data_IF_416552004589
#
_entry.id   IF_416552004589
#
_cell.length_a   1.000
_cell.length_b   1.000
_cell.length_c   1.000
_cell.angle_alpha   90.00
_cell.angle_beta   90.00
_cell.angle_gamma   90.00
#
_symmetry.space_group_name_H-M   'P 1'
#
loop_
_entity.id
_entity.type
_entity.pdbx_description
1 polymer ?
#
# COMPACT_ATOMS: atom_id res chain seq x y z
N UNK A 1 67.18 -53.46 38.45
CA UNK A 1 67.68 -52.50 38.24
C UNK A 1 67.77 -52.17 39.87
N UNK A 2 69.08 -51.30 40.22
CA UNK A 2 69.04 -51.34 41.57
C UNK A 2 68.43 -50.16 42.15
N UNK A 3 67.86 -50.49 43.64
CA UNK A 3 66.98 -49.16 44.11
C UNK A 3 67.63 -47.77 43.60
N UNK A 4 68.90 -47.24 43.84
CA UNK A 4 69.11 -45.87 42.90
C UNK A 4 68.58 -44.92 41.66
N UNK A 5 69.01 -46.37 40.58
CA UNK A 5 68.46 -46.10 39.42
C UNK A 5 67.06 -46.01 39.31
N UNK A 6 66.13 -46.58 40.00
CA UNK A 6 64.90 -46.41 39.92
C UNK A 6 64.53 -45.51 40.85
N UNK A 7 64.95 -44.81 41.38
CA UNK A 7 64.60 -43.21 42.78
C UNK A 7 64.88 -42.35 41.50
N UNK A 8 66.23 -42.46 40.71
CA UNK A 8 66.66 -41.17 39.93
C UNK A 8 65.43 -41.49 38.43
N UNK A 9 64.99 -42.36 37.82
CA UNK A 9 64.08 -42.50 37.09
C UNK A 9 63.05 -41.87 37.64
N UNK A 10 62.42 -41.76 38.69
CA UNK A 10 61.40 -41.35 39.85
C UNK A 10 61.19 -39.71 39.51
N UNK A 11 62.74 -39.49 39.87
CA UNK A 11 63.00 -37.76 39.94
C UNK A 11 63.34 -37.34 37.94
N UNK A 12 63.53 -37.77 37.86
CA UNK A 12 62.91 -37.69 35.95
C UNK A 12 61.50 -37.10 35.41
N UNK A 13 60.98 -38.66 35.95
CA UNK A 13 59.63 -38.49 35.89
C UNK A 13 59.18 -37.18 36.48
N UNK A 14 58.57 -37.19 37.56
CA UNK A 14 58.51 -36.08 38.48
C UNK A 14 58.68 -34.36 37.92
N UNK A 15 59.93 -34.67 37.11
CA UNK A 15 60.66 -33.32 37.09
C UNK A 15 59.92 -32.93 35.89
N UNK A 16 59.82 -33.75 34.59
CA UNK A 16 59.25 -33.48 33.80
C UNK A 16 57.80 -33.58 33.68
N UNK A 17 56.69 -34.21 35.05
CA UNK A 17 55.33 -34.11 35.13
C UNK A 17 55.24 -32.46 35.42
N UNK A 18 55.91 -32.03 36.38
CA UNK A 18 55.90 -30.72 36.89
C UNK A 18 56.26 -29.51 35.44
N UNK A 19 57.28 -29.99 34.71
CA UNK A 19 57.78 -28.95 33.71
C UNK A 19 55.99 -29.47 32.36
N UNK A 20 55.30 -30.45 31.99
CA UNK A 20 54.27 -30.53 31.19
C UNK A 20 53.56 -29.77 31.82
N UNK A 21 53.11 -29.25 33.43
CA UNK A 21 52.03 -28.97 33.97
C UNK A 21 51.52 -27.56 33.75
N UNK A 22 53.26 -26.97 33.95
CA UNK A 22 53.73 -25.06 33.53
C UNK A 22 53.09 -25.20 32.42
N UNK A 23 54.27 -25.83 31.35
CA UNK A 23 53.50 -26.11 30.02
C UNK A 23 52.30 -25.76 29.34
N UNK A 24 51.35 -26.42 30.38
CA UNK A 24 50.09 -26.43 30.24
C UNK A 24 49.39 -25.36 30.12
N UNK A 25 49.47 -24.90 31.35
CA UNK A 25 49.02 -23.40 31.88
C UNK A 25 49.87 -22.27 31.34
N UNK A 26 51.03 -22.35 30.77
CA UNK A 26 51.31 -21.34 29.56
C UNK A 26 50.59 -21.55 28.50
N UNK A 27 50.04 -22.32 28.09
CA UNK A 27 49.69 -22.48 26.73
C UNK A 27 48.00 -21.75 26.82
N UNK A 28 47.49 -22.54 27.68
CA UNK A 28 45.83 -21.73 28.69
C UNK A 28 46.49 -20.17 28.48
N UNK A 29 47.41 -19.46 28.81
CA UNK A 29 47.43 -18.35 29.05
C UNK A 29 47.50 -17.48 27.55
N UNK A 30 48.44 -18.29 27.10
CA UNK A 30 48.45 -17.73 25.61
C UNK A 30 47.54 -18.42 24.61
N UNK A 31 46.42 -18.98 24.83
CA UNK A 31 45.46 -19.23 23.56
C UNK A 31 44.49 -18.09 24.69
N UNK A 32 44.34 -17.35 25.38
CA UNK A 32 43.44 -16.56 26.31
C UNK A 32 43.37 -15.31 25.65
N UNK A 33 45.28 -14.91 25.58
CA UNK A 33 45.47 -14.14 24.59
C UNK A 33 45.27 -13.81 23.18
N UNK A 34 45.65 -14.88 22.54
CA UNK A 34 45.12 -14.73 21.43
C UNK A 34 43.58 -14.70 20.99
N UNK A 35 42.73 -15.11 21.68
CA UNK A 35 41.09 -15.09 21.92
C UNK A 35 41.18 -13.52 22.17
N UNK A 36 41.89 -12.73 22.71
CA UNK A 36 41.69 -10.99 23.79
C UNK A 36 42.01 -10.53 22.19
N UNK A 37 43.16 -10.98 21.75
CA UNK A 37 43.84 -10.21 20.06
C UNK A 37 43.00 -10.32 18.96
N UNK A 38 42.09 -11.36 18.89
CA UNK A 38 41.50 -11.26 17.92
C UNK A 38 39.88 -10.61 17.89
N UNK A 39 39.66 -11.05 19.41
CA UNK A 39 38.45 -9.86 19.75
C UNK A 39 38.63 -7.88 19.50
N UNK A 40 40.01 -8.09 19.79
CA UNK A 40 40.31 -6.47 19.86
C UNK A 40 40.27 -6.48 17.90
N UNK A 41 41.28 -7.26 16.89
CA UNK A 41 41.15 -7.34 15.55
C UNK A 41 39.67 -7.16 14.91
N UNK A 42 38.66 -8.33 15.75
CA UNK A 42 37.59 -8.13 15.05
C UNK A 42 36.62 -6.54 15.44
N UNK A 43 36.68 -6.05 16.55
CA UNK A 43 36.40 -4.73 16.77
C UNK A 43 36.84 -3.65 16.13
N UNK A 44 38.22 -3.87 15.62
CA UNK A 44 39.05 -2.55 14.86
C UNK A 44 38.18 -2.80 13.57
N UNK A 45 38.37 -3.66 12.91
CA UNK A 45 37.88 -4.07 11.61
C UNK A 45 36.15 -3.59 11.62
N UNK A 46 35.50 -3.70 12.58
CA UNK A 46 34.27 -3.29 12.59
C UNK A 46 33.84 -2.00 12.28
N UNK A 47 34.88 -1.08 13.54
CA UNK A 47 34.96 0.22 13.21
C UNK A 47 35.09 0.60 12.08
N UNK A 48 36.52 0.01 11.73
CA UNK A 48 36.58 1.08 10.40
C UNK A 48 35.45 0.60 9.06
N UNK A 49 35.06 -0.23 9.49
CA UNK A 49 33.75 -1.03 8.43
C UNK A 49 33.07 0.68 8.00
N UNK A 50 32.47 1.03 9.84
CA UNK A 50 31.80 1.87 10.40
C UNK A 50 32.28 2.99 9.93
N UNK A 51 33.50 3.59 10.14
CA UNK A 51 33.66 4.71 9.98
C UNK A 51 33.81 5.09 8.26
N UNK A 52 34.24 4.00 7.12
CA UNK A 52 33.86 3.56 5.91
C UNK A 52 32.14 3.71 5.27
N UNK A 53 31.92 3.38 6.16
CA UNK A 53 30.13 3.72 6.18
C UNK A 53 29.55 5.04 5.97
N UNK A 54 29.91 5.51 7.26
CA UNK A 54 29.90 6.91 7.86
C UNK A 54 30.37 8.26 7.08
N UNK A 55 31.60 8.00 6.51
CA UNK A 55 32.39 8.71 5.48
C UNK A 55 31.44 8.72 3.79
N UNK A 56 30.76 7.11 3.61
CA UNK A 56 30.00 7.52 1.72
C UNK A 56 28.85 7.99 2.70
N UNK A 57 28.23 7.57 3.81
CA UNK A 57 26.65 8.42 3.72
C UNK A 57 27.01 10.22 3.84
N UNK A 58 28.01 10.38 4.50
CA UNK A 58 28.48 11.85 4.36
C UNK A 58 28.71 12.24 3.05
N UNK A 59 29.04 11.69 2.08
CA UNK A 59 28.88 11.83 0.65
C UNK A 59 27.96 11.70 0.20
N UNK A 60 27.16 11.54 0.37
CA UNK A 60 25.91 11.08 -0.26
C UNK A 60 25.02 12.07 0.34
N UNK A 61 24.74 12.46 1.52
CA UNK A 61 24.43 13.09 2.21
C UNK A 61 24.53 14.66 1.96
N UNK A 62 26.37 14.61 2.01
CA UNK A 62 26.44 16.35 2.05
C UNK A 62 26.48 16.69 -0.22
N UNK A 63 26.38 15.72 -0.79
CA UNK A 63 25.80 16.47 -1.50
C UNK A 63 24.20 16.96 -2.10
N UNK A 64 23.89 16.18 -0.94
CA UNK A 64 22.38 16.07 -0.63
C UNK A 64 21.56 17.27 -0.03
N UNK A 65 22.43 18.69 -0.21
CA UNK A 65 22.43 19.99 0.41
C UNK A 65 20.57 20.30 0.37
N UNK A 66 20.33 20.75 1.58
CA UNK A 66 18.50 21.22 1.39
C UNK A 66 18.63 22.22 0.28
N UNK A 67 19.63 23.14 0.24
CA UNK A 67 19.59 23.87 -1.46
C UNK A 67 19.38 23.48 -2.57
N UNK A 68 20.13 21.85 -2.79
CA UNK A 68 19.61 21.24 -4.00
C UNK A 68 18.16 20.18 -4.03
N UNK A 69 17.90 19.91 -2.72
CA UNK A 69 16.79 19.33 -2.65
C UNK A 69 15.67 20.46 -3.30
N UNK A 70 16.11 21.47 -2.94
CA UNK A 70 14.84 22.81 -3.10
C UNK A 70 15.06 23.02 -4.52
N UNK A 71 16.09 23.28 -5.19
CA UNK A 71 16.50 23.16 -6.55
C UNK A 71 15.89 22.24 -7.38
N UNK A 72 15.93 20.57 -6.78
CA UNK A 72 15.59 19.47 -7.73
C UNK A 72 14.00 19.67 -7.73
N UNK A 73 13.20 20.27 -6.49
CA UNK A 73 11.78 20.45 -6.34
C UNK A 73 11.28 21.47 -7.08
N UNK A 74 11.91 22.54 -7.01
CA UNK A 74 11.66 23.31 -7.95
C UNK A 74 11.69 23.15 -9.45
N UNK A 75 12.67 22.80 -9.77
CA UNK A 75 12.74 22.10 -11.32
C UNK A 75 11.76 20.98 -11.79
N UNK A 76 11.60 20.10 -10.57
CA UNK A 76 10.50 19.18 -10.93
C UNK A 76 8.85 19.73 -11.10
N UNK A 77 8.49 21.12 -10.08
CA UNK A 77 7.72 21.32 -10.27
C UNK A 77 7.70 22.50 -11.43
N UNK A 78 8.54 23.05 -12.18
CA UNK A 78 8.73 23.82 -13.65
C UNK A 78 8.64 22.44 -14.63
N UNK A 79 8.90 21.57 -14.51
CA UNK A 79 8.75 20.61 -15.14
C UNK A 79 7.35 19.77 -15.29
N UNK A 80 6.59 20.03 -14.26
CA UNK A 80 5.51 19.36 -13.92
C UNK A 80 4.11 20.70 -14.71
N UNK A 81 4.52 22.00 -14.39
CA UNK A 81 3.54 23.02 -15.03
C UNK A 81 3.69 23.17 -16.39
N UNK A 82 5.32 22.66 -16.91
CA UNK A 82 5.14 22.69 -18.49
C UNK A 82 4.31 21.73 -19.24
N UNK A 83 4.58 20.61 -18.22
CA UNK A 83 3.77 19.29 -18.75
C UNK A 83 2.24 19.99 -18.81
N UNK A 84 1.49 20.41 -18.03
CA UNK A 84 0.10 20.92 -17.62
C UNK A 84 -0.40 22.17 -18.94
N UNK A 85 0.84 22.49 -19.34
CA UNK A 85 0.87 23.99 -19.97
C UNK A 85 0.58 23.03 -21.36
N UNK A 86 1.54 21.90 -21.54
CA UNK A 86 1.51 21.12 -22.89
C UNK A 86 -0.03 20.60 -23.17
N UNK A 87 -0.05 20.04 -22.28
CA UNK A 87 -1.37 19.48 -22.06
C UNK A 87 -2.57 20.20 -22.12
N UNK A 88 -2.67 21.12 -21.66
CA UNK A 88 -3.69 22.57 -21.53
C UNK A 88 -3.56 22.99 -23.39
N UNK A 89 -2.64 23.12 -23.82
CA UNK A 89 -2.54 23.73 -25.30
C UNK A 89 -2.59 22.57 -26.20
N UNK A 90 -2.57 21.43 -26.18
CA UNK A 90 -3.11 20.42 -26.92
C UNK A 90 -4.51 19.95 -26.75
N UNK A 91 -5.16 20.30 -25.48
CA UNK A 91 -6.76 20.48 -25.24
C UNK A 91 -7.28 21.37 -25.82
N UNK A 92 -6.80 22.64 -25.90
CA UNK A 92 -7.59 24.19 -26.21
C UNK A 92 -7.07 24.11 -27.75
N UNK A 93 -6.13 23.52 -28.10
CA UNK A 93 -6.26 23.77 -29.59
C UNK A 93 -7.65 23.14 -30.13
N UNK A 94 -8.58 23.62 -31.18
CA UNK A 94 -9.77 23.25 -31.11
C UNK A 94 -8.86 22.12 -32.42
N UNK A 95 -9.10 20.61 -32.23
CA UNK A 95 -8.90 19.87 -32.85
C UNK A 95 -10.60 19.70 -33.83
N UNK A 96 -10.70 20.40 -35.05
CA UNK A 96 -11.71 19.87 -35.35
C UNK A 96 -12.49 20.82 -35.58
N UNK A 97 -13.58 20.67 -36.56
CA UNK A 97 -14.27 22.00 -36.48
C UNK A 97 -15.50 21.92 -35.49
N UNK A 98 -16.12 22.72 -34.66
CA UNK A 98 -16.80 23.01 -33.52
C UNK A 98 -17.97 22.02 -33.60
N UNK A 99 -17.96 20.93 -32.84
CA UNK A 99 -18.79 20.35 -32.92
C UNK A 99 -20.37 20.70 -32.56
N UNK A 100 -20.99 20.26 -33.91
CA UNK A 100 -22.31 20.58 -33.58
C UNK A 100 -23.24 19.62 -32.52
N UNK A 101 -23.59 20.82 -31.74
CA UNK A 101 -24.41 20.43 -30.09
C UNK A 101 -25.69 19.50 -30.59
N UNK A 102 -26.54 20.35 -32.23
CA UNK A 102 -28.01 19.84 -32.42
C UNK A 102 -27.50 18.41 -33.41
N UNK A 103 -26.13 17.99 -34.13
CA UNK A 103 -26.06 17.10 -35.12
C UNK A 103 -25.55 15.85 -33.95
N UNK A 104 -25.29 16.35 -32.89
CA UNK A 104 -24.52 15.46 -31.71
C UNK A 104 -25.74 14.80 -30.59
N UNK A 105 -26.90 15.99 -30.73
CA UNK A 105 -28.21 15.19 -29.73
C UNK A 105 -28.94 14.21 -30.82
N UNK A 106 -29.05 14.79 -31.80
CA UNK A 106 -29.75 14.02 -33.00
C UNK A 106 -29.61 12.89 -32.90
N UNK A 107 -28.04 12.26 -32.83
CA UNK A 107 -27.49 11.08 -33.12
C UNK A 107 -27.35 10.27 -31.83
N UNK A 108 -27.59 11.13 -30.40
CA UNK A 108 -27.67 10.59 -29.16
C UNK A 108 -29.19 9.55 -29.10
N UNK A 109 -30.15 11.04 -29.77
CA UNK A 109 -31.37 10.53 -29.52
C UNK A 109 -31.91 9.23 -30.35
N UNK A 110 -30.94 9.23 -31.35
CA UNK A 110 -31.35 7.61 -32.39
C UNK A 110 -30.35 6.72 -31.54
N UNK A 111 -29.56 6.65 -31.08
CA UNK A 111 -29.15 5.60 -30.27
C UNK A 111 -29.70 5.46 -29.21
N UNK A 112 -30.15 6.26 -28.18
CA UNK A 112 -30.89 6.15 -27.19
C UNK A 112 -32.07 4.95 -27.71
N UNK A 113 -32.97 5.60 -29.07
CA UNK A 113 -34.32 4.61 -29.49
C UNK A 113 -33.52 3.52 -29.71
N UNK A 114 -32.33 3.02 -30.56
CA UNK A 114 -32.04 1.83 -30.83
C UNK A 114 -31.89 0.80 -29.91
N UNK A 115 -31.22 1.72 -28.82
CA UNK A 115 -30.99 0.89 -27.41
C UNK A 115 -32.64 0.38 -27.06
N UNK A 116 -33.63 1.54 -26.61
CA UNK A 116 -34.56 0.94 -26.14
C UNK A 116 -35.26 -0.02 -27.12
N UNK A 117 -35.31 -0.03 -28.16
CA UNK A 117 -35.78 -1.25 -29.28
C UNK A 117 -35.16 -2.19 -29.41
N UNK A 118 -34.03 -2.31 -29.14
CA UNK A 118 -33.03 -4.13 -28.67
C UNK A 118 -33.45 -4.64 -27.25
N UNK A 119 -33.95 -3.08 -26.39
CA UNK A 119 -34.22 -4.07 -25.55
C UNK A 119 -35.33 -4.57 -25.32
N UNK A 120 -36.59 -3.59 -25.79
CA UNK A 120 -37.91 -4.00 -26.31
C UNK A 120 -37.72 -5.50 -27.26
N UNK A 121 -37.19 -5.45 -28.00
CA UNK A 121 -36.85 -7.32 -28.79
C UNK A 121 -36.37 -8.12 -27.49
N UNK A 122 -35.53 -7.72 -26.73
CA UNK A 122 -34.84 -8.81 -25.62
C UNK A 122 -35.41 -9.04 -24.44
N UNK A 123 -36.95 -8.20 -23.86
CA UNK A 123 -38.19 -8.17 -23.51
C UNK A 123 -39.24 -9.60 -24.34
N UNK A 124 -39.06 -10.37 -24.17
CA UNK A 124 -39.46 -11.54 -24.67
C UNK A 124 -41.14 -11.20 -24.84
N UNK A 125 -42.02 -11.96 -26.17
CA UNK A 125 -43.55 -11.90 -25.96
C UNK A 125 -43.94 -12.16 -24.80
N UNK A 126 -44.97 -10.76 -24.19
CA UNK A 126 -45.85 -11.26 -22.80
C UNK A 126 -47.00 -12.67 -23.44
N UNK A 127 -47.22 -13.09 -22.60
CA UNK A 127 -48.40 -14.16 -22.59
C UNK A 127 -49.65 -13.46 -22.34
N UNK A 128 -50.26 -13.27 -23.60
CA UNK A 128 -51.94 -13.22 -23.30
C UNK A 128 -52.41 -13.79 -23.57
N UNK A 129 -52.35 -15.00 -23.09
CA UNK A 129 -53.36 -16.55 -23.14
C UNK A 129 -53.42 -16.59 -22.02
N UNK A 130 -54.94 -16.50 -22.16
CA UNK A 130 -55.96 -17.17 -21.09
C UNK A 130 -56.78 -16.92 -19.78
N UNK A 131 -56.84 -15.56 -19.85
CA UNK A 131 -57.97 -14.72 -18.74
C UNK A 131 -58.67 -14.05 -19.46
N UNK A 132 -59.30 -13.88 -20.23
CA UNK A 132 -60.41 -12.92 -20.39
C UNK A 132 -61.36 -13.60 -20.60
N UNK A 133 -61.77 -14.91 -20.64
CA UNK A 133 -63.27 -15.46 -21.04
C UNK A 133 -63.83 -15.63 -19.11
N UNK A 134 -63.51 -15.31 -18.03
CA UNK A 134 -63.74 -15.29 -16.67
C UNK A 134 -63.81 -14.09 -16.08
N UNK A 135 -64.84 -13.17 -16.58
CA UNK A 135 -65.42 -12.19 -15.89
C UNK A 135 -67.20 -12.26 -15.02
N UNK A 136 -67.09 -12.49 -13.78
CA UNK A 136 -68.59 -12.58 -13.37
C UNK A 136 -69.41 -11.31 -13.29
N UNK A 137 -70.56 -11.59 -13.67
CA UNK A 137 -71.02 -10.72 -13.81
C UNK A 137 -71.56 -9.45 -12.65
N UNK A 138 -70.77 -7.84 -12.56
CA UNK A 138 -70.80 -7.05 -11.60
C UNK A 138 -72.31 -6.40 -10.92
N UNK A 139 -72.04 -6.95 -9.26
CA UNK A 139 -72.89 -6.18 -8.44
C UNK A 139 -72.65 -5.24 -8.13
N UNK A 140 -73.57 -4.74 -8.32
CA UNK A 140 -73.83 -2.88 -7.51
C UNK A 140 -74.18 -2.94 -6.03
N UNK A 141 -73.36 -2.68 -5.53
CA UNK A 141 -73.74 -2.18 -4.17
C UNK A 141 -72.19 -1.64 -2.78
N UNK A 142 -72.77 -0.29 -2.33
CA UNK A 142 -72.16 0.34 -1.33
C UNK A 142 -70.80 0.57 -1.18
N UNK A 143 -69.99 1.82 -1.41
CA UNK A 143 -68.78 1.50 -1.22
C UNK A 143 -68.27 2.02 0.35
N UNK A 144 -68.08 1.47 1.24
CA UNK A 144 -67.37 1.26 2.41
C UNK A 144 -66.41 1.84 2.49
N UNK A 145 -65.55 3.55 3.39
CA UNK A 145 -64.68 3.56 3.85
C UNK A 145 -62.97 3.28 3.49
N UNK A 146 -62.35 4.14 3.18
CA UNK A 146 -60.70 4.01 3.24
C UNK A 146 -60.13 4.12 4.34
N UNK A 147 -59.68 3.46 5.24
CA UNK A 147 -58.58 4.11 6.25
C UNK A 147 -57.42 4.69 5.53
N UNK A 148 -56.59 5.48 6.88
CA UNK A 148 -55.77 6.58 5.93
C UNK A 148 -53.99 6.33 5.35
N UNK A 149 -53.99 7.08 4.27
CA UNK A 149 -52.67 7.05 3.77
C UNK A 149 -51.38 7.65 4.20
N UNK A 150 -51.89 8.12 5.70
CA UNK A 150 -51.01 9.56 6.45
C UNK A 150 -50.18 9.18 7.00
N UNK A 151 -49.63 8.42 7.37
CA UNK A 151 -48.60 7.10 8.03
C UNK A 151 -47.07 7.68 7.52
N UNK A 152 -47.12 7.66 5.91
CA UNK A 152 -46.03 7.73 5.57
C UNK A 152 -45.67 9.46 5.02
N UNK A 153 -46.55 10.02 5.41
CA UNK A 153 -46.14 11.42 4.76
C UNK A 153 -45.44 12.39 5.41
N UNK A 154 -45.45 11.90 7.02
CA UNK A 154 -45.02 12.53 8.57
C UNK A 154 -43.55 12.41 8.35
N UNK A 155 -43.12 10.19 8.12
CA UNK A 155 -41.67 10.45 8.05
C UNK A 155 -40.96 11.45 7.30
N UNK A 156 -41.57 11.80 6.14
CA UNK A 156 -40.97 12.13 5.00
C UNK A 156 -40.15 13.81 5.22
N UNK A 157 -41.38 14.45 5.83
CA UNK A 157 -41.35 15.96 6.84
C UNK A 157 -40.41 15.95 7.63
N UNK A 158 -40.12 15.57 8.38
CA UNK A 158 -39.31 15.35 9.76
C UNK A 158 -37.27 14.84 8.85
N UNK A 159 -37.74 14.14 8.06
CA UNK A 159 -36.23 14.20 7.21
C UNK A 159 -35.35 15.37 7.14
N UNK A 160 -36.39 15.84 5.79
CA UNK A 160 -36.21 16.89 5.24
C UNK A 160 -35.89 18.42 6.43
N UNK A 161 -36.56 18.45 7.55
CA UNK A 161 -36.39 19.47 8.54
C UNK A 161 -34.88 19.45 8.64
N UNK A 162 -33.96 17.72 8.99
CA UNK A 162 -32.92 17.69 9.84
C UNK A 162 -31.94 17.95 9.01
N UNK A 163 -32.13 17.79 7.39
CA UNK A 163 -30.92 18.22 6.82
C UNK A 163 -31.20 19.61 6.52
N UNK A 164 -32.30 20.57 6.97
CA UNK A 164 -32.12 21.61 6.27
C UNK A 164 -31.24 22.24 7.66
N UNK A 165 -31.60 22.04 8.94
CA UNK A 165 -30.72 22.61 10.18
C UNK A 165 -29.35 21.70 9.95
N UNK A 166 -28.96 20.97 9.47
CA UNK A 166 -27.40 20.66 9.55
C UNK A 166 -26.67 21.75 8.55
N UNK A 167 -27.31 22.31 7.41
CA UNK A 167 -26.72 23.62 6.29
C UNK A 167 -26.56 24.63 6.84
N UNK A 168 -27.21 24.72 7.80
CA UNK A 168 -27.51 26.21 8.46
C UNK A 168 -26.57 26.89 9.68
N UNK A 169 -25.28 25.55 10.18
CA UNK A 169 -23.89 25.55 10.94
C UNK A 169 -23.19 25.44 10.29
#
# INVERSE_FOLDING_TARGET
MSAPAARAALKRKKQHEHTLEQTTAQISTLEQQIYSIEAANINRETLAAMERAGAAMQQIHGKLNIDKVDATMEKLREQHALGEEIASAITSAPIGEPIDESELDDELAELEQEQLDDKMLKTGTVPVSDEIHRLPAAANGEIKGKAPVHAEEEDDEEELRKLQAEMAM
#
